data_IF_463722479589
#
_entry.id   IF_463722479589
#
_cell.length_a   1.000
_cell.length_b   1.000
_cell.length_c   1.000
_cell.angle_alpha   90.00
_cell.angle_beta   90.00
_cell.angle_gamma   90.00
#
_symmetry.space_group_name_H-M   'P 1'
#
loop_
_entity.id
_entity.type
_entity.pdbx_description
1 polymer ?
#
# COMPACT_ATOMS: atom_id res chain seq x y z
N UNK A 1 -2.93 10.49 -7.40
CA UNK A 1 -2.27 9.81 -7.70
C UNK A 1 -3.09 8.44 -7.64
N UNK A 2 -3.82 7.62 -6.93
CA UNK A 2 -4.04 6.33 -7.16
C UNK A 2 -5.33 6.02 -8.28
N UNK A 3 -5.04 6.86 -9.43
CA UNK A 3 -5.82 6.73 -10.88
C UNK A 3 -4.86 5.30 -11.33
N UNK A 4 -5.72 4.12 -11.82
CA UNK A 4 -5.23 2.80 -12.90
C UNK A 4 -4.85 3.40 -14.04
N UNK A 5 -3.44 2.90 -14.65
CA UNK A 5 -3.39 2.72 -15.59
C UNK A 5 -4.19 2.18 -16.55
N UNK A 6 -4.40 2.51 -18.09
CA UNK A 6 -6.01 1.95 -19.17
C UNK A 6 -5.34 0.56 -19.15
N UNK A 7 -3.60 -0.12 -19.33
CA UNK A 7 -3.76 -1.20 -19.63
C UNK A 7 -3.66 -2.10 -18.33
N UNK A 8 -3.36 -2.02 -16.85
CA UNK A 8 -3.75 -2.32 -16.07
C UNK A 8 -4.71 -3.18 -15.40
N UNK A 9 -5.98 -1.57 -15.62
CA UNK A 9 -7.25 -1.91 -15.64
C UNK A 9 -8.03 -2.86 -17.17
N UNK A 10 -7.49 -2.54 -18.21
CA UNK A 10 -7.70 -3.99 -19.03
C UNK A 10 -6.95 -5.10 -18.91
N UNK A 11 -6.28 -5.39 -17.96
CA UNK A 11 -5.91 -7.03 -17.78
C UNK A 11 -6.57 -6.94 -16.35
N UNK A 12 -7.50 -6.52 -15.98
CA UNK A 12 -8.03 -6.94 -14.88
C UNK A 12 -7.12 -6.87 -13.67
N UNK A 13 -6.22 -5.92 -13.43
CA UNK A 13 -5.14 -6.27 -12.50
C UNK A 13 -4.80 -4.68 -11.66
N UNK A 14 -6.04 -4.03 -10.84
CA UNK A 14 -5.90 -2.92 -10.55
C UNK A 14 -5.15 -2.39 -9.75
N UNK A 15 -3.38 -2.52 -9.49
CA UNK A 15 -2.68 -2.65 -8.79
C UNK A 15 -1.23 -1.93 -9.29
N UNK A 16 -1.52 -0.48 -10.49
CA UNK A 16 -0.70 0.37 -10.79
C UNK A 16 -0.79 1.63 -11.64
N UNK A 17 -0.34 2.98 -11.37
CA UNK A 17 -0.72 3.84 -12.20
C UNK A 17 0.43 5.11 -11.52
N UNK A 18 -0.16 6.37 -12.46
CA UNK A 18 1.24 7.18 -12.05
C UNK A 18 2.40 6.99 -11.70
N UNK A 19 2.92 5.56 -11.84
CA UNK A 19 4.63 5.36 -10.61
C UNK A 19 4.08 4.85 -9.76
N UNK A 20 3.01 4.71 -8.72
CA UNK A 20 2.37 3.96 -7.82
C UNK A 20 2.01 2.73 -7.89
N UNK A 21 2.33 1.69 -7.40
CA UNK A 21 1.58 0.56 -6.62
C UNK A 21 0.24 1.07 -6.34
N UNK A 22 -0.55 0.31 -6.73
CA UNK A 22 -2.32 0.62 -6.01
C UNK A 22 -2.61 -0.41 -4.88
N UNK A 23 -3.21 -0.65 -3.89
CA UNK A 23 -4.06 -1.60 -3.17
C UNK A 23 -5.30 -1.95 -3.78
N UNK A 24 -5.78 -2.27 -4.69
CA UNK A 24 -6.37 -2.17 -5.40
C UNK A 24 -7.00 -3.73 -5.19
N UNK A 25 -5.93 -4.98 -5.39
CA UNK A 25 -5.75 -5.98 -5.17
C UNK A 25 -6.02 -6.88 -3.61
N UNK A 26 -5.85 -5.55 -2.65
CA UNK A 26 -6.15 -5.76 -1.23
C UNK A 26 -4.73 -6.58 -0.57
N UNK A 27 -3.39 -6.44 -1.72
CA UNK A 27 -2.35 -6.94 -0.48
C UNK A 27 -2.16 -6.79 0.66
N UNK A 28 -2.31 -5.55 1.06
CA UNK A 28 -2.01 -5.20 2.39
C UNK A 28 -3.41 -4.53 3.01
N UNK A 29 -3.55 -5.27 3.91
CA UNK A 29 -4.98 -5.18 4.85
C UNK A 29 -5.28 -3.47 5.85
N UNK A 30 -4.96 -2.27 4.24
CA UNK A 30 -5.23 -1.03 4.24
C UNK A 30 -6.30 -0.78 3.35
N UNK A 31 -7.29 0.42 3.20
CA UNK A 31 -8.18 0.56 1.81
C UNK A 31 -7.84 -0.04 0.99
N UNK A 32 -8.40 0.30 -0.74
CA UNK A 32 -8.23 -0.41 -1.71
C UNK A 32 -7.66 0.94 -2.27
N UNK A 33 -7.89 2.23 -2.45
CA UNK A 33 -7.78 3.82 -2.81
C UNK A 33 -5.96 3.56 -2.69
N UNK A 34 -5.25 3.45 -1.29
CA UNK A 34 -3.74 3.46 -0.86
C UNK A 34 -3.29 2.66 -1.71
N UNK A 35 -1.80 3.76 -2.41
CA UNK A 35 -0.80 3.41 -2.93
C UNK A 35 0.63 3.29 -2.20
N UNK A 36 1.43 3.00 -3.27
CA UNK A 36 2.37 2.95 -2.68
C UNK A 36 3.77 2.86 -3.21
N UNK A 37 5.10 3.05 -3.08
CA UNK A 37 6.21 2.51 -3.71
C UNK A 37 6.82 1.54 -3.30
N UNK A 38 7.44 0.43 -4.10
CA UNK A 38 7.81 -0.79 -3.06
C UNK A 38 9.08 -0.59 -4.00
N UNK A 39 10.63 -1.15 -3.03
CA UNK A 39 11.47 -1.60 -3.31
C UNK A 39 11.95 -2.88 -2.96
N UNK A 40 13.08 -3.53 -3.79
CA UNK A 40 13.51 -5.12 -4.08
C UNK A 40 14.31 -5.06 -2.01
N UNK A 41 13.97 -5.68 -1.51
CA UNK A 41 13.86 -6.00 0.22
C UNK A 41 12.97 -5.95 0.82
N UNK A 42 11.89 -5.39 0.32
CA UNK A 42 10.80 -5.42 0.80
C UNK A 42 10.53 -3.41 1.23
N UNK A 43 11.08 -3.05 1.18
CA UNK A 43 11.08 -1.11 0.98
C UNK A 43 9.78 -0.95 0.99
N UNK A 44 9.08 -0.35 1.71
CA UNK A 44 7.90 0.56 1.35
C UNK A 44 7.60 1.79 1.74
N UNK A 45 7.13 2.84 0.72
CA UNK A 45 6.50 4.11 1.41
C UNK A 45 5.08 3.67 1.01
N UNK A 46 3.80 3.76 2.11
CA UNK A 46 2.48 3.79 1.97
C UNK A 46 1.75 4.56 2.39
N UNK A 47 0.96 5.58 1.01
CA UNK A 47 0.02 6.30 1.54
C UNK A 47 -1.08 6.30 1.20
N UNK A 48 -2.02 6.28 2.91
CA UNK A 48 -3.04 5.85 2.78
C UNK A 48 -4.38 7.37 3.16
N UNK A 49 -4.76 7.83 2.47
CA UNK A 49 -5.39 9.27 2.22
C UNK A 49 -6.50 9.04 3.11
N UNK A 50 -7.21 8.17 3.12
CA UNK A 50 -8.64 8.13 4.13
C UNK A 50 -8.43 7.98 5.26
N UNK A 51 -6.62 7.94 5.74
CA UNK A 51 -6.34 8.30 7.50
C UNK A 51 -5.58 9.35 7.13
N UNK A 52 -5.23 10.04 6.21
CA UNK A 52 -4.17 11.20 7.03
C UNK A 52 -2.73 10.60 7.17
N UNK A 53 -2.45 9.27 6.48
CA UNK A 53 -1.06 8.64 6.71
C UNK A 53 -0.19 8.13 6.12
N UNK A 54 0.72 7.76 5.92
CA UNK A 54 2.08 7.90 5.32
C UNK A 54 2.89 6.70 6.19
N UNK A 55 2.76 5.48 6.10
CA UNK A 55 3.83 4.33 6.62
C UNK A 55 4.92 4.35 5.60
N UNK A 56 6.09 4.15 6.53
CA UNK A 56 7.44 3.86 5.88
C UNK A 56 8.09 2.73 6.26
N UNK A 57 8.19 2.09 6.03
CA UNK A 57 9.07 0.74 6.13
C UNK A 57 10.66 0.75 5.69
N UNK A 58 11.52 0.61 6.32
CA UNK A 58 13.05 0.55 5.93
C UNK A 58 13.25 -1.02 5.93
N UNK A 59 13.72 -1.77 4.51
CA UNK A 59 13.52 -3.27 4.68
C UNK A 59 15.43 -3.50 4.75
N UNK A 60 15.32 -5.09 4.69
CA UNK A 60 16.45 -5.65 4.84
C UNK A 60 16.53 -6.89 3.31
N UNK A 61 17.01 -6.95 2.59
CA UNK A 61 16.96 -8.03 1.80
C UNK A 61 16.63 -9.71 2.31
N UNK A 62 17.57 -9.92 3.22
CA UNK A 62 17.47 -11.17 3.52
C UNK A 62 16.12 -11.59 4.75
N UNK A 63 15.65 -10.33 5.30
CA UNK A 63 14.41 -10.39 5.83
C UNK A 63 13.14 -9.48 5.43
N UNK A 64 12.98 -10.17 3.86
CA UNK A 64 11.84 -9.32 3.19
C UNK A 64 10.47 -10.19 3.19
N UNK A 65 10.27 -11.44 3.65
CA UNK A 65 9.12 -12.09 3.60
C UNK A 65 8.77 -12.17 5.40
N UNK A 66 9.66 -12.17 6.00
CA UNK A 66 8.46 -12.28 8.00
C UNK A 66 8.85 -10.71 7.78
N UNK A 67 9.79 -9.69 6.99
CA UNK A 67 9.13 -8.71 7.27
C UNK A 67 7.98 -7.81 6.36
N UNK A 68 8.18 -8.68 5.52
CA UNK A 68 6.33 -7.86 4.78
C UNK A 68 4.76 -8.78 5.83
N UNK A 69 5.26 -10.02 6.84
CA UNK A 69 4.39 -10.00 7.34
C UNK A 69 3.99 -9.41 8.24
N UNK A 70 5.23 -8.97 8.95
CA UNK A 70 4.89 -7.85 10.04
C UNK A 70 4.61 -6.55 9.59
N UNK A 71 4.88 -6.01 8.25
CA UNK A 71 4.19 -5.47 7.88
C UNK A 71 3.01 -5.54 8.19
N UNK A 72 2.15 -6.19 7.24
CA UNK A 72 0.82 -6.49 7.55
C UNK A 72 -0.25 -6.18 8.83
N UNK A 73 0.33 -7.25 9.74
CA UNK A 73 0.17 -6.84 11.23
C UNK A 73 0.20 -5.55 11.56
N UNK A 74 1.58 -4.99 11.80
CA UNK A 74 0.87 -3.59 11.83
C UNK A 74 0.15 -2.22 11.00
N UNK A 75 0.36 -2.81 9.79
CA UNK A 75 -1.15 -1.75 9.03
C UNK A 75 -2.71 -2.23 9.83
N UNK A 76 -2.82 -3.79 10.21
CA UNK A 76 -4.30 -3.78 10.37
C UNK A 76 -4.15 -3.02 11.58
N UNK A 77 -3.55 -3.16 12.79
CA UNK A 77 -2.94 -2.13 14.21
C UNK A 77 -3.32 -0.80 13.76
N UNK A 78 -2.54 -0.14 12.57
CA UNK A 78 -2.55 0.97 12.61
C UNK A 78 -4.25 1.58 11.97
N UNK A 79 -4.83 0.74 11.12
CA UNK A 79 -6.12 1.00 10.62
C UNK A 79 -7.18 0.54 12.16
N UNK A 80 -6.87 0.09 13.25
CA UNK A 80 -7.80 0.73 14.19
C UNK A 80 -7.14 2.03 15.28
N UNK A 81 -6.17 1.95 15.07
CA UNK A 81 -5.67 3.13 16.11
C UNK A 81 -5.68 4.32 15.43
N UNK A 82 -5.49 4.44 13.73
CA UNK A 82 -6.03 5.92 13.03
C UNK A 82 -7.20 5.84 13.03
N UNK A 83 -7.84 7.14 12.81
CA UNK A 83 -9.22 7.35 12.29
C UNK A 83 -9.36 7.50 11.06
N UNK A 84 -9.91 6.69 10.08
CA UNK A 84 -10.68 7.51 8.67
C UNK A 84 -11.69 8.55 8.85
N UNK A 85 -11.50 9.22 7.64
CA UNK A 85 -12.19 10.10 7.16
C UNK A 85 -12.55 9.99 5.78
N UNK A 86 -13.31 10.77 4.90
CA UNK A 86 -13.84 11.04 3.63
C UNK A 86 -12.46 11.55 3.01
N UNK A 87 -12.20 11.01 1.73
CA UNK A 87 -11.46 11.35 1.33
C UNK A 87 -12.59 11.95 -0.22
N UNK A 88 -11.98 13.53 0.04
CA UNK A 88 -12.63 14.60 -0.90
C UNK A 88 -12.08 14.19 -2.41
#
# INVERSE_FOLDING_TARGET
>A
VSTLAPAWKADHRPIYGGFFWINGDRRFPIPEEAYYMAGAGGQYTIIIPSHDLVVVRLGHYKGSGPGEEDLKKALTLLMQAVPGHKVE
#
